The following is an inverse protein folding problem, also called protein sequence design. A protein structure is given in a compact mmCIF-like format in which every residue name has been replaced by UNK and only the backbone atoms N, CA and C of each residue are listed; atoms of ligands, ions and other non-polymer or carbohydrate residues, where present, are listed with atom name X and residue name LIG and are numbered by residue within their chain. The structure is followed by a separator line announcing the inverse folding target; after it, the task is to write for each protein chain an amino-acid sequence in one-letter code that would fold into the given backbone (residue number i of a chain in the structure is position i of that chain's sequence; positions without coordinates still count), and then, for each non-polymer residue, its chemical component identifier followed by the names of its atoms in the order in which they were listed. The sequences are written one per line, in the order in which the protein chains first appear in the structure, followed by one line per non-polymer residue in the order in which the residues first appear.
data_IF_033010743802
#
_entry.id   IF_033010743802
#
_cell.length_a   1.000
_cell.length_b   1.000
_cell.length_c   1.000
_cell.angle_alpha   90.00
_cell.angle_beta   90.00
_cell.angle_gamma   90.00
#
_symmetry.space_group_name_H-M   'P 1'
#
loop_
_entity.id
_entity.type
_entity.pdbx_description
1 polymer ?
#
# COMPACT_ATOMS: atom_id res chain seq x y z
N UNK A 1 2.36 -1.77 -51.59
CA UNK A 1 2.64 -0.86 -50.67
C UNK A 1 3.58 -2.03 -49.28
N UNK A 2 2.88 -3.42 -49.40
CA UNK A 2 3.81 -4.36 -48.62
C UNK A 2 5.23 -5.05 -49.03
N UNK A 3 4.50 -5.26 -50.67
CA UNK A 3 6.05 -5.63 -51.26
C UNK A 3 7.08 -5.00 -51.14
N UNK A 4 7.14 -3.53 -51.32
CA UNK A 4 8.33 -2.46 -50.90
C UNK A 4 8.69 -2.70 -49.81
N UNK A 5 8.23 -3.24 -49.01
CA UNK A 5 8.07 -3.05 -47.47
C UNK A 5 8.94 -4.35 -47.37
N UNK A 6 9.08 -5.39 -47.72
CA UNK A 6 9.37 -7.11 -47.75
C UNK A 6 10.91 -6.51 -48.28
N UNK A 7 10.57 -5.93 -49.66
CA UNK A 7 11.86 -6.05 -50.69
C UNK A 7 13.03 -4.73 -49.69
N UNK A 8 13.07 -3.90 -49.16
CA UNK A 8 13.61 -3.18 -48.28
C UNK A 8 14.20 -4.13 -46.83
N UNK A 9 13.67 -4.71 -46.25
CA UNK A 9 13.61 -5.96 -45.03
C UNK A 9 14.69 -6.51 -45.57
N UNK A 10 14.50 -6.80 -46.70
CA UNK A 10 15.25 -8.39 -47.17
C UNK A 10 16.81 -7.70 -47.47
N UNK A 11 17.14 -6.75 -48.04
CA UNK A 11 18.15 -5.86 -48.69
C UNK A 11 18.63 -5.34 -47.04
N UNK A 12 18.23 -4.92 -46.18
CA UNK A 12 18.69 -3.86 -44.90
C UNK A 12 18.30 -5.02 -43.35
N UNK A 13 18.18 -6.33 -43.70
CA UNK A 13 17.68 -7.67 -42.34
C UNK A 13 18.36 -6.80 -41.29
N UNK A 14 19.65 -6.65 -41.13
CA UNK A 14 20.06 -6.55 -39.68
C UNK A 14 19.94 -4.85 -39.22
N UNK A 15 20.06 -4.05 -40.06
CA UNK A 15 19.70 -2.80 -39.78
C UNK A 15 17.83 -2.39 -38.78
N UNK A 16 17.24 -3.20 -40.03
CA UNK A 16 15.62 -2.95 -39.54
C UNK A 16 15.42 -3.70 -38.61
N UNK A 17 16.29 -5.08 -38.30
CA UNK A 17 16.05 -5.26 -36.99
C UNK A 17 16.23 -5.66 -36.12
N UNK A 18 17.73 -4.58 -35.95
CA UNK A 18 18.44 -3.87 -34.84
C UNK A 18 17.57 -2.28 -34.37
N UNK A 19 17.09 -1.82 -35.19
CA UNK A 19 15.82 -0.81 -35.06
C UNK A 19 14.42 -1.51 -34.07
N UNK A 20 14.37 -2.11 -34.86
CA UNK A 20 13.26 -2.85 -34.40
C UNK A 20 13.35 -3.40 -32.74
N UNK A 21 14.18 -4.31 -32.60
CA UNK A 21 14.57 -4.75 -31.77
C UNK A 21 14.73 -3.43 -30.17
N UNK A 22 15.75 -2.38 -30.68
CA UNK A 22 15.90 -1.27 -30.18
C UNK A 22 14.49 -0.39 -29.54
N UNK A 23 13.65 -0.76 -30.71
CA UNK A 23 12.43 0.16 -30.06
C UNK A 23 11.97 -0.13 -29.56
N UNK A 24 11.62 -1.73 -29.24
CA UNK A 24 10.83 -2.86 -28.50
C UNK A 24 11.42 -2.94 -27.54
N UNK A 25 12.57 -2.70 -26.99
CA UNK A 25 13.48 -2.83 -25.80
C UNK A 25 12.77 -1.44 -25.05
N UNK A 26 13.31 -0.43 -25.75
CA UNK A 26 13.08 0.50 -25.17
C UNK A 26 11.86 1.17 -24.51
N UNK A 27 10.59 0.78 -25.62
CA UNK A 27 8.87 0.68 -25.32
C UNK A 27 8.61 0.26 -23.87
N UNK A 28 9.24 -1.57 -24.00
CA UNK A 28 8.87 -2.25 -22.80
C UNK A 28 9.51 -1.85 -21.32
N UNK A 29 10.73 -0.93 -21.39
CA UNK A 29 11.71 -0.66 -20.42
C UNK A 29 10.82 0.55 -19.90
N UNK A 30 10.16 1.44 -20.92
CA UNK A 30 9.50 2.73 -21.00
C UNK A 30 8.32 2.27 -19.47
N UNK A 31 7.72 1.36 -20.17
CA UNK A 31 6.08 1.03 -19.84
C UNK A 31 6.22 0.71 -18.32
N UNK A 32 7.50 -0.71 -18.23
CA UNK A 32 7.33 -0.91 -16.58
C UNK A 32 8.07 -0.15 -15.60
N UNK A 33 8.81 1.11 -16.34
CA UNK A 33 9.29 2.26 -14.87
C UNK A 33 8.41 2.88 -14.51
N UNK A 34 7.35 3.15 -15.96
CA UNK A 34 6.12 4.08 -15.89
C UNK A 34 5.11 3.25 -15.00
N UNK A 35 4.94 1.97 -15.12
CA UNK A 35 3.97 0.98 -14.17
C UNK A 35 4.57 1.04 -12.57
N UNK A 36 5.81 0.60 -12.62
CA UNK A 36 6.70 1.24 -10.91
C UNK A 36 6.20 2.63 -10.57
N UNK A 37 6.79 3.54 -11.32
CA UNK A 37 6.28 4.80 -10.49
C UNK A 37 4.64 5.10 -10.37
N UNK A 38 3.79 4.58 -11.24
CA UNK A 38 2.73 4.95 -10.95
C UNK A 38 2.00 3.84 -9.76
N UNK A 39 2.57 2.67 -9.57
CA UNK A 39 2.73 1.63 -8.40
C UNK A 39 2.81 2.18 -7.06
N UNK A 40 4.10 3.12 -7.15
CA UNK A 40 4.85 3.47 -5.50
C UNK A 40 3.59 5.22 -5.86
N UNK A 41 3.05 6.34 -6.49
CA UNK A 41 2.56 7.11 -6.57
C UNK A 41 1.18 7.16 -5.98
N UNK A 42 1.08 6.21 -6.05
CA UNK A 42 -0.63 6.00 -6.01
C UNK A 42 -0.74 4.59 -4.86
N UNK A 43 0.01 4.85 -3.98
CA UNK A 43 -0.09 3.80 -2.52
C UNK A 43 -1.19 4.69 -1.59
N UNK A 44 -2.01 3.64 -0.91
CA UNK A 44 -2.92 3.95 -0.61
C UNK A 44 -4.24 5.00 -1.22
N UNK A 45 -3.80 5.44 -2.55
CA UNK A 45 -4.44 6.54 -3.05
C UNK A 45 -6.30 6.01 -3.93
N UNK A 46 -6.47 4.59 -3.36
CA UNK A 46 -7.63 3.82 -3.72
C UNK A 46 -8.67 4.20 -2.59
N UNK A 47 -8.44 4.49 -1.42
CA UNK A 47 -9.05 4.74 -0.11
C UNK A 47 -10.53 5.97 -0.36
N UNK A 48 -11.44 6.33 -0.51
CA UNK A 48 -11.83 7.41 0.02
C UNK A 48 -11.28 8.30 1.38
N UNK A 49 -11.11 9.86 0.93
CA UNK A 49 -10.81 10.57 1.75
C UNK A 49 -9.33 9.98 2.29
N UNK A 50 -8.36 9.47 1.47
CA UNK A 50 -7.31 9.67 2.10
C UNK A 50 -6.24 10.16 2.55
N UNK A 51 -6.51 11.32 1.83
CA UNK A 51 -5.99 12.76 1.86
C UNK A 51 -6.83 13.36 3.53
N UNK A 52 -7.76 13.19 4.00
CA UNK A 52 -7.86 13.19 5.70
C UNK A 52 -8.03 12.04 6.76
N UNK A 53 -7.18 11.12 6.25
CA UNK A 53 -6.82 10.23 6.91
C UNK A 53 -5.24 9.89 7.37
N UNK A 54 -5.05 10.01 8.92
CA UNK A 54 -3.79 10.28 9.17
C UNK A 54 -2.85 9.34 10.31
N UNK A 55 -2.16 8.98 9.94
CA UNK A 55 -1.11 7.90 11.13
C UNK A 55 -0.75 9.10 12.42
N UNK A 56 -1.10 8.78 13.62
CA UNK A 56 -0.52 8.86 14.63
C UNK A 56 0.98 8.76 15.27
N UNK A 57 1.71 9.52 14.77
CA UNK A 57 2.95 8.95 15.49
C UNK A 57 3.82 10.08 16.50
N UNK A 58 5.03 9.71 17.08
CA UNK A 58 5.50 10.88 18.28
C UNK A 58 6.85 10.30 18.35
N UNK A 59 7.43 11.37 18.90
CA UNK A 59 8.89 11.11 19.14
C UNK A 59 9.30 11.86 20.32
N UNK A 60 10.27 11.01 21.13
CA UNK A 60 10.63 11.75 22.46
C UNK A 60 12.13 11.98 22.76
N UNK A 61 12.63 12.23 23.91
CA UNK A 61 14.68 12.80 23.90
C UNK A 61 15.15 11.75 23.08
N UNK A 62 14.46 10.20 23.57
CA UNK A 62 15.32 9.04 23.28
C UNK A 62 15.38 8.43 22.10
N UNK A 63 14.40 8.77 20.94
CA UNK A 63 14.40 8.61 19.77
C UNK A 63 15.62 9.42 18.94
N UNK A 64 16.09 9.77 19.27
CA UNK A 64 17.35 11.22 18.51
C UNK A 64 16.60 11.89 17.06
N UNK A 65 15.57 12.01 17.12
CA UNK A 65 14.57 12.60 16.30
C UNK A 65 13.86 12.13 15.08
N UNK A 66 13.95 10.38 15.61
CA UNK A 66 13.30 9.83 14.65
C UNK A 66 11.59 9.47 15.12
N UNK A 67 10.60 8.70 14.30
CA UNK A 67 9.21 8.73 15.08
C UNK A 67 9.01 7.24 15.29
N UNK A 68 7.49 7.07 15.72
CA UNK A 68 7.41 5.85 16.05
C UNK A 68 5.62 6.00 15.68
N UNK A 69 5.43 5.11 15.39
CA UNK A 69 3.93 4.71 15.40
C UNK A 69 3.28 3.92 16.08
N UNK A 70 3.82 3.00 16.87
CA UNK A 70 3.57 2.32 17.81
C UNK A 70 2.91 2.77 19.43
N UNK A 71 2.57 3.25 19.41
CA UNK A 71 1.79 4.29 20.54
C UNK A 71 1.16 3.17 21.21
N UNK A 72 1.51 3.35 22.62
CA UNK A 72 0.84 2.65 23.97
C UNK A 72 -0.89 2.95 24.14
N UNK A 73 -1.70 2.58 24.06
CA UNK A 73 -3.20 2.11 24.33
C UNK A 73 -3.56 3.39 25.33
N UNK A 74 -3.35 4.06 26.20
CA UNK A 74 -3.51 5.22 26.94
C UNK A 74 -3.27 6.31 26.18
N UNK A 75 -2.50 6.50 25.61
CA UNK A 75 -1.78 7.57 24.63
C UNK A 75 -3.00 7.52 23.73
N UNK A 76 -3.18 6.65 22.86
CA UNK A 76 -3.85 6.40 21.69
C UNK A 76 -5.49 6.69 22.30
N UNK A 77 -5.75 6.31 22.95
CA UNK A 77 -7.20 6.62 23.71
C UNK A 77 -7.09 8.06 23.97
N UNK A 78 -6.19 8.78 24.60
CA UNK A 78 -6.44 10.34 25.14
C UNK A 78 -6.77 10.91 23.54
N UNK A 79 -5.60 10.27 22.17
CA UNK A 79 -5.73 10.96 21.21
C UNK A 79 -6.98 10.79 20.57
N UNK A 80 -8.07 9.88 20.47
CA UNK A 80 -9.10 9.98 20.11
C UNK A 80 -10.45 10.68 20.41
N UNK A 81 -10.11 10.91 22.06
CA UNK A 81 -11.00 11.42 22.46
C UNK A 81 -10.41 13.36 22.87
N UNK A 82 -9.76 13.55 22.29
CA UNK A 82 -8.94 15.02 22.58
C UNK A 82 -9.69 16.10 21.72
N UNK A 83 -10.44 15.90 20.88
CA UNK A 83 -11.28 16.68 19.62
C UNK A 83 -12.08 16.52 19.25
N UNK A 84 -13.35 17.65 18.89
CA UNK A 84 -14.96 16.50 18.10
C UNK A 84 -14.41 17.14 16.64
N UNK A 85 -12.88 17.56 15.76
CA UNK A 85 -12.36 17.54 14.72
C UNK A 85 -12.16 16.07 14.29
N UNK A 86 -11.66 15.32 15.28
CA UNK A 86 -12.19 13.61 14.75
C UNK A 86 -13.02 12.77 14.71
N UNK A 87 -13.36 12.85 13.11
CA UNK A 87 -14.49 12.42 12.98
C UNK A 87 -14.65 10.94 12.95
N UNK A 88 -13.30 9.85 13.12
CA UNK A 88 -13.63 8.70 13.08
C UNK A 88 -11.99 8.21 13.52
N UNK A 89 -11.76 7.15 14.12
CA UNK A 89 -10.65 6.52 14.48
C UNK A 89 -10.57 5.01 14.47
N UNK A 90 -9.30 4.82 14.42
CA UNK A 90 -9.00 3.02 14.12
C UNK A 90 -7.67 2.40 14.55
N UNK A 91 -7.97 1.44 15.55
CA UNK A 91 -6.44 1.14 16.01
C UNK A 91 -5.68 -0.52 15.41
N UNK A 92 -4.94 -0.48 14.98
CA UNK A 92 -4.50 -1.52 14.89
C UNK A 92 -3.11 -2.28 15.21
N UNK A 93 -3.41 -3.47 15.83
CA UNK A 93 -1.72 -4.15 16.54
C UNK A 93 -1.76 -5.34 15.22
N UNK A 94 -0.15 -5.42 14.79
CA UNK A 94 0.17 -6.37 14.56
C UNK A 94 0.68 -7.39 14.51
N UNK A 95 0.60 -8.51 15.06
CA UNK A 95 1.15 -9.73 15.14
C UNK A 95 2.22 -10.11 14.11
N UNK A 96 1.88 -9.99 13.22
CA UNK A 96 3.04 -10.29 11.66
C UNK A 96 2.11 -11.37 11.07
N UNK A 97 3.13 -12.32 10.75
CA UNK A 97 2.99 -13.89 10.03
C UNK A 97 2.78 -14.51 10.91
N UNK A 98 1.41 -15.10 11.28
CA UNK A 98 1.32 -15.97 12.47
C UNK A 98 0.68 -17.46 11.81
N UNK A 99 0.76 -18.71 12.55
CA UNK A 99 0.02 -19.73 12.19
C UNK A 99 -1.32 -20.00 12.48
N UNK A 100 -1.96 -20.10 11.13
CA UNK A 100 -3.15 -20.17 11.50
C UNK A 100 -3.99 -21.55 10.95
N UNK A 101 -5.15 -21.86 11.76
CA UNK A 101 -5.49 -23.22 11.04
C UNK A 101 -7.15 -23.14 11.72
N UNK A 102 -8.16 -23.79 10.73
CA UNK A 102 -8.85 -24.23 11.18
C UNK A 102 -9.21 -25.56 12.63
N UNK A 103 -9.95 -25.26 13.89
CA UNK A 103 -9.79 -26.11 14.85
C UNK A 103 -10.36 -27.04 14.70
N UNK A 104 -11.30 -27.64 13.80
CA UNK A 104 -11.83 -28.95 13.40
C UNK A 104 -11.23 -29.61 12.55
N UNK A 105 -10.27 -29.12 11.24
CA UNK A 105 -9.05 -30.02 10.57
C UNK A 105 -7.95 -29.71 11.19
N UNK A 106 -7.44 -29.26 12.23
CA UNK A 106 -6.14 -29.33 13.50
C UNK A 106 -5.12 -28.64 12.32
N UNK A 107 -4.03 -28.91 13.31
CA UNK A 107 -2.71 -28.60 12.79
C UNK A 107 -2.36 -28.67 11.58
N UNK A 108 -2.35 -29.89 11.31
CA UNK A 108 -2.08 -30.23 9.88
C UNK A 108 -2.35 -29.59 8.96
N UNK A 109 -2.96 -29.15 8.53
CA UNK A 109 -3.69 -27.88 7.47
C UNK A 109 -3.03 -26.46 7.46
N UNK A 110 -1.85 -26.41 8.60
CA UNK A 110 -1.97 -24.80 8.83
C UNK A 110 -0.96 -24.27 8.02
N UNK A 111 -1.66 -22.43 7.85
CA UNK A 111 -0.63 -21.83 7.36
C UNK A 111 -0.20 -20.59 8.28
N UNK A 112 0.94 -19.50 7.14
CA UNK A 112 1.49 -18.59 7.68
C UNK A 112 0.37 -17.63 6.94
N UNK A 113 -0.20 -16.70 8.08
CA UNK A 113 -1.35 -15.77 7.42
C UNK A 113 -0.92 -14.51 8.61
N UNK A 114 -0.88 -13.21 7.96
CA UNK A 114 -0.28 -12.26 8.64
C UNK A 114 -1.78 -11.49 9.44
N UNK A 115 -1.58 -11.57 10.53
CA UNK A 115 -2.94 -10.97 11.36
C UNK A 115 -2.72 -9.99 12.24
N UNK A 116 -3.59 -9.00 12.34
CA UNK A 116 -3.78 -8.20 12.95
C UNK A 116 -5.29 -8.30 13.97
N UNK A 117 -4.84 -7.33 14.99
CA UNK A 117 -6.06 -6.65 16.39
C UNK A 117 -6.48 -5.39 15.65
N UNK A 118 -7.90 -5.52 15.75
CA UNK A 118 -8.69 -4.02 14.71
C UNK A 118 -9.79 -3.77 15.70
N UNK A 119 -9.77 -2.14 16.21
CA UNK A 119 -10.61 -1.80 16.83
C UNK A 119 -12.14 -1.43 15.64
N UNK A 120 -13.50 -2.11 16.67
CA UNK A 120 -14.58 -2.36 16.00
C UNK A 120 -14.82 -0.96 14.51
N UNK A 121 -13.88 0.51 14.76
CA UNK A 121 -14.08 1.24 14.36
C UNK A 121 -13.43 1.52 12.58
N UNK A 122 -12.16 0.80 12.89
CA UNK A 122 -11.34 0.22 11.86
C UNK A 122 -11.56 0.44 10.38
N UNK A 123 -12.80 -1.08 10.24
CA UNK A 123 -13.13 -1.06 8.93
C UNK A 123 -14.29 -0.23 8.36
N UNK A 124 -14.61 0.66 9.00
CA UNK A 124 -15.43 1.93 8.88
C UNK A 124 -14.40 2.64 7.70
N UNK A 125 -13.26 3.61 8.88
CA UNK A 125 -12.20 4.16 8.51
C UNK A 125 -11.75 3.82 6.87
N UNK A 126 -11.36 2.75 6.67
CA UNK A 126 -10.51 2.39 5.63
C UNK A 126 -11.89 1.54 5.00
N UNK A 127 -13.08 1.85 4.99
CA UNK A 127 -13.74 1.27 4.13
C UNK A 127 -13.80 -0.16 3.37
N UNK A 128 -13.16 -1.01 4.63
CA UNK A 128 -13.47 -2.66 4.13
C UNK A 128 -14.97 -2.97 3.75
N UNK A 129 -15.09 -3.80 1.91
CA UNK A 129 -15.39 -4.28 1.40
C UNK A 129 -16.20 -5.63 1.71
N UNK A 130 -17.10 -5.53 2.71
CA UNK A 130 -17.78 -7.07 2.78
C UNK A 130 -18.32 -8.03 1.74
N UNK A 131 -17.48 -8.90 1.48
CA UNK A 131 -17.83 -10.12 0.36
C UNK A 131 -19.24 -10.99 1.05
N UNK A 132 -18.86 -11.74 2.24
CA UNK A 132 -19.77 -12.26 2.53
C UNK A 132 -19.83 -12.25 4.47
N UNK A 133 -21.11 -12.76 4.87
CA UNK A 133 -21.19 -12.55 6.64
C UNK A 133 -21.50 -11.26 7.32
N UNK A 134 -20.74 -10.60 7.91
CA UNK A 134 -21.47 -9.42 8.64
C UNK A 134 -19.93 -8.72 9.34
N UNK A 135 -19.23 -7.97 9.06
CA UNK A 135 -17.96 -7.05 9.62
C UNK A 135 -18.23 -6.63 10.60
N UNK A 136 -19.70 -5.78 10.98
CA UNK A 136 -19.56 -5.38 11.88
C UNK A 136 -19.37 -5.86 13.45
N UNK A 137 -19.63 -7.09 13.18
CA UNK A 137 -19.54 -7.87 14.41
C UNK A 137 -17.99 -7.75 15.01
N UNK A 138 -17.05 -7.83 14.19
CA UNK A 138 -15.64 -7.85 14.56
C UNK A 138 -15.04 -6.92 15.86
N UNK A 139 -16.10 -6.10 16.09
CA UNK A 139 -15.59 -6.02 18.06
C UNK A 139 -16.30 -6.92 18.83
N UNK A 140 -17.02 -7.73 18.47
CA UNK A 140 -17.91 -9.17 19.07
C UNK A 140 -16.19 -10.07 20.01
N UNK A 141 -16.18 -10.25 21.21
CA UNK A 141 -15.17 -11.21 21.58
C UNK A 141 -14.72 -12.30 20.86
N UNK A 142 -13.87 -12.52 20.51
CA UNK A 142 -13.13 -13.77 19.45
C UNK A 142 -14.15 -13.67 18.25
N UNK A 143 -14.51 -12.59 17.98
CA UNK A 143 -14.41 -12.28 16.04
C UNK A 143 -13.38 -12.15 15.55
N UNK A 144 -13.47 -12.91 14.03
CA UNK A 144 -12.04 -12.84 13.09
C UNK A 144 -13.07 -12.27 11.95
N UNK A 145 -12.36 -11.63 10.92
CA UNK A 145 -12.97 -11.67 9.42
C UNK A 145 -11.19 -12.08 8.63
N UNK A 146 -12.11 -12.93 7.57
CA UNK A 146 -10.69 -12.85 6.39
C UNK A 146 -11.10 -12.59 5.39
N UNK A 147 -9.69 -11.94 5.31
CA UNK A 147 -9.44 -11.40 3.64
C UNK A 147 -9.99 -12.68 2.65
N UNK A 148 -10.05 -12.30 1.24
CA UNK A 148 -10.58 -13.45 0.43
C UNK A 148 -10.37 -14.13 -0.35
N UNK A 149 -8.86 -13.39 -0.40
CA UNK A 149 -7.18 -14.56 -0.40
C UNK A 149 -7.01 -15.53 0.53
N UNK A 150 -7.07 -15.31 2.10
CA UNK A 150 -6.90 -15.92 3.24
C UNK A 150 -8.04 -16.73 3.35
N UNK A 151 -8.92 -16.30 3.15
CA UNK A 151 -10.53 -17.66 3.00
C UNK A 151 -10.26 -18.43 1.80
N UNK A 152 -9.87 -18.10 0.84
CA UNK A 152 -9.86 -19.08 -0.23
C UNK A 152 -8.43 -19.96 0.16
N UNK A 153 -7.70 -19.41 0.41
CA UNK A 153 -5.81 -19.93 1.05
C UNK A 153 -6.23 -21.53 1.90
N UNK A 154 -7.32 -20.81 3.17
CA UNK A 154 -7.49 -21.63 3.85
C UNK A 154 -9.04 -22.90 4.22
N UNK A 155 -9.90 -22.29 3.08
CA UNK A 155 -10.90 -23.60 3.12
C UNK A 155 -11.46 -23.76 1.53
N UNK A 156 -10.09 -23.00 0.15
CA UNK A 156 -10.96 -23.47 -1.08
C UNK A 156 -12.46 -22.41 -1.49
N UNK A 157 -13.27 -23.44 -1.72
CA UNK A 157 -14.46 -23.06 -2.26
C UNK A 157 -15.53 -23.54 -0.76
N UNK A 158 -15.04 -23.85 0.21
CA UNK A 158 -16.04 -24.06 0.96
C UNK A 158 -16.45 -22.48 1.80
N UNK A 159 -17.80 -22.66 2.58
CA UNK A 159 -17.88 -21.72 3.41
C UNK A 159 -17.29 -21.56 4.86
N UNK A 160 -16.39 -20.79 4.95
CA UNK A 160 -15.82 -20.34 6.31
C UNK A 160 -16.89 -19.54 7.63
N UNK A 161 -17.95 -19.03 7.23
CA UNK A 161 -18.63 -18.26 8.54
C UNK A 161 -19.09 -19.05 9.38
N UNK A 162 -19.18 -18.93 10.09
CA UNK A 162 -19.58 -19.20 11.79
C UNK A 162 -18.31 -20.72 11.96
N UNK A 163 -17.22 -20.95 10.96
CA UNK A 163 -16.16 -21.80 11.63
C UNK A 163 -15.52 -21.35 12.30
N UNK A 164 -14.62 -21.85 13.25
CA UNK A 164 -13.58 -21.58 14.55
C UNK A 164 -12.41 -21.98 13.79
N UNK A 165 -11.25 -20.27 13.62
CA UNK A 165 -10.01 -20.83 13.41
C UNK A 165 -9.41 -20.56 14.74
N UNK A 166 -8.16 -21.68 14.49
CA UNK A 166 -7.62 -21.10 15.84
C UNK A 166 -6.27 -20.20 15.51
N UNK A 167 -5.79 -19.45 16.02
CA UNK A 167 -4.69 -18.35 15.73
C UNK A 167 -3.82 -17.95 17.03
N UNK A 168 -2.70 -18.58 17.29
CA UNK A 168 -1.82 -18.32 18.02
C UNK A 168 -2.11 -19.04 19.47
N UNK A 169 -2.67 -19.82 19.24
CA UNK A 169 -3.64 -21.23 20.44
C UNK A 169 -4.84 -20.21 21.10
N UNK A 170 -5.35 -18.80 20.17
CA UNK A 170 -6.43 -18.66 20.62
C UNK A 170 -7.59 -19.55 19.65
N UNK A 171 -8.97 -19.19 19.79
CA UNK A 171 -10.06 -19.76 18.92
C UNK A 171 -11.03 -18.21 18.72
N UNK A 172 -10.84 -18.06 17.42
CA UNK A 172 -11.81 -17.53 17.04
C UNK A 172 -12.91 -17.52 15.91
N UNK A 173 -14.00 -17.23 15.95
CA UNK A 173 -15.09 -17.24 15.35
C UNK A 173 -14.77 -16.60 13.56
N UNK A 174 -15.26 -17.02 12.72
CA UNK A 174 -15.06 -15.87 11.16
C UNK A 174 -16.41 -15.63 10.99
N UNK A 175 -16.81 -14.12 11.42
CA UNK A 175 -18.11 -13.44 11.19
C UNK A 175 -17.75 -13.20 9.97
N UNK A 176 -17.09 -12.55 9.46
CA UNK A 176 -17.31 -11.97 7.78
C UNK A 176 -16.03 -12.67 6.78
N UNK A 177 -15.78 -12.22 5.81
CA UNK A 177 -14.76 -12.12 4.40
C UNK A 177 -15.01 -10.78 3.65
N UNK A 178 -13.75 -10.46 3.75
CA UNK A 178 -13.47 -8.87 2.96
C UNK A 178 -12.84 -8.97 2.03
N UNK A 179 -12.71 -7.65 1.10
CA UNK A 179 -12.11 -7.75 -0.34
C UNK A 179 -10.47 -7.60 -0.35
N UNK A 180 -10.00 -8.31 -0.30
CA UNK A 180 -8.48 -8.44 -0.33
C UNK A 180 -8.58 -6.44 -1.13
N UNK A 181 -7.09 -5.86 -0.66
CA UNK A 181 -6.62 -4.57 -1.03
C UNK A 181 -6.06 -4.92 -1.78
N UNK A 182 -6.01 -3.71 -2.74
CA UNK A 182 -4.74 -3.62 -3.66
C UNK A 182 -2.86 -3.64 -3.01
N UNK A 183 -2.30 -4.31 -3.92
CA UNK A 183 -0.82 -4.23 -3.70
C UNK A 183 -0.39 -3.03 -3.18
N UNK A 184 -0.90 -1.83 -3.75
CA UNK A 184 -0.33 -0.92 -3.01
C UNK A 184 -1.02 -0.06 -2.12
N UNK A 185 -0.98 -1.10 -0.81
CA UNK A 185 -1.94 -0.84 0.39
C UNK A 185 -0.61 -0.99 1.54
N UNK A 186 -1.37 -0.08 2.43
CA UNK A 186 -1.13 -0.36 3.69
C UNK A 186 -1.24 -1.36 4.43
N UNK A 187 -2.57 -2.06 3.82
CA UNK A 187 -2.81 -3.63 4.54
C UNK A 187 -2.56 -4.54 3.62
N UNK A 188 -1.83 -5.65 4.02
CA UNK A 188 -1.55 -7.18 3.20
C UNK A 188 -2.83 -7.31 2.62
N UNK A 189 -2.54 -8.07 1.39
CA UNK A 189 -3.83 -8.36 0.57
C UNK A 189 -4.33 -9.77 0.98
N UNK A 190 -3.35 -10.93 1.38
CA UNK A 190 -3.87 -12.23 2.20
C UNK A 190 -3.69 -11.86 3.69
N UNK A 191 -4.49 -11.18 4.67
CA UNK A 191 -4.61 -11.24 5.96
C UNK A 191 -5.94 -11.50 6.48
N UNK A 192 -5.64 -11.58 8.19
CA UNK A 192 -7.05 -12.05 9.08
C UNK A 192 -7.17 -10.81 10.32
N UNK A 193 -7.79 -10.15 10.48
CA UNK A 193 -8.31 -9.37 11.28
C UNK A 193 -9.06 -9.83 12.37
N UNK A 194 -8.72 -9.66 13.99
CA UNK A 194 -9.52 -9.80 15.05
C UNK A 194 -10.20 -8.73 15.51
N UNK A 195 -10.83 -8.93 16.81
CA UNK A 195 -11.69 -8.35 17.90
C UNK A 195 -10.27 -7.59 18.69
N UNK A 196 -10.02 -6.29 19.08
CA UNK A 196 -8.40 -5.84 19.69
C UNK A 196 -9.13 -5.77 21.28
N UNK A 197 -10.56 -5.82 21.48
CA UNK A 197 -11.26 -5.32 22.53
C UNK A 197 -9.88 -4.77 23.41
N UNK A 198 -10.00 -5.78 24.97
CA UNK A 198 -9.12 -4.93 25.72
C UNK A 198 -7.44 -4.75 25.68
N UNK A 199 -7.22 -5.97 24.50
CA UNK A 199 -5.83 -6.17 24.94
C UNK A 199 -4.94 -4.93 24.53
N UNK A 200 -3.97 -5.06 25.36
CA UNK A 200 -2.79 -4.05 25.66
C UNK A 200 -2.95 -3.27 26.72
N UNK A 201 -4.03 -3.46 27.30
CA UNK A 201 -4.46 -2.15 28.28
C UNK A 201 -3.99 -2.10 29.38
N UNK A 202 -3.60 -3.20 30.05
CA UNK A 202 -2.88 -3.45 31.11
C UNK A 202 -1.47 -3.62 31.41
N UNK A 203 -0.64 -3.79 30.36
CA UNK A 203 0.79 -4.31 30.01
C UNK A 203 1.38 -2.88 29.75
N UNK A 204 0.53 -1.84 29.48
CA UNK A 204 1.49 -0.72 28.99
C UNK A 204 2.57 -0.75 27.26
N UNK A 205 2.42 -2.08 26.89
CA UNK A 205 3.62 -1.97 25.63
C UNK A 205 2.63 -1.06 24.71
N UNK A 206 3.48 0.06 24.15
CA UNK A 206 3.05 0.69 23.15
C UNK A 206 4.00 -0.19 21.38
N UNK A 207 2.56 -0.67 21.22
CA UNK A 207 3.05 -1.18 19.46
C UNK A 207 1.36 -1.26 18.61
N UNK A 208 0.96 -0.08 19.17
CA UNK A 208 -0.25 0.16 18.41
C UNK A 208 -0.42 1.24 17.64
N UNK A 209 -0.61 1.10 15.94
CA UNK A 209 -1.04 2.48 14.98
C UNK A 209 -2.53 2.60 15.36
N UNK A 210 -2.19 4.15 15.59
CA UNK A 210 -3.71 4.92 15.62
C UNK A 210 -3.57 5.52 14.73
N UNK A 211 -4.79 5.47 13.34
CA UNK A 211 -5.58 6.37 12.50
C UNK A 211 -6.97 7.32 12.98
N UNK A 212 -6.58 8.41 12.47
CA UNK A 212 -7.89 8.96 12.37
C UNK A 212 -8.19 9.86 11.20
N UNK A 213 -9.54 9.76 11.01
CA UNK A 213 -10.16 10.95 9.99
C UNK A 213 -10.30 12.32 10.71
N UNK A 214 -9.84 13.12 9.92
CA UNK A 214 -10.42 14.54 10.52
C UNK A 214 -11.56 15.32 9.41
N UNK A 215 -12.24 15.82 9.99
CA UNK A 215 -12.92 16.85 9.32
C UNK A 215 -12.65 17.94 8.25
N UNK A 216 -11.95 18.44 8.54
CA UNK A 216 -10.81 18.91 8.07
C UNK A 216 -8.79 19.04 8.53
N UNK A 217 -8.04 19.03 7.44
CA UNK A 217 -6.64 18.71 7.57
C UNK A 217 -6.40 19.99 8.39
N UNK A 218 -6.89 21.18 8.40
CA UNK A 218 -6.32 22.45 9.10
C UNK A 218 -6.45 22.03 10.67
N UNK A 219 -7.20 21.33 10.98
CA UNK A 219 -7.57 21.25 12.29
C UNK A 219 -6.89 20.37 13.08
N UNK A 220 -5.57 19.50 12.22
CA UNK A 220 -4.47 18.84 13.05
C UNK A 220 -3.72 19.80 13.86
N UNK A 221 -3.30 20.89 13.69
CA UNK A 221 -2.13 22.18 14.22
C UNK A 221 -3.36 22.04 16.15
N UNK A 222 -4.55 22.05 16.00
CA UNK A 222 -5.53 22.35 16.84
C UNK A 222 -5.92 20.77 17.91
N UNK A 223 -5.89 19.67 17.21
CA UNK A 223 -5.38 18.47 17.62
C UNK A 223 -4.40 17.87 18.44
N UNK A 224 -3.32 18.42 18.00
CA UNK A 224 -2.19 18.13 18.31
C UNK A 224 -1.62 19.29 19.55
N UNK A 225 -1.94 20.47 19.70
CA UNK A 225 -2.48 21.18 20.83
C UNK A 225 -2.90 20.82 21.70
N UNK A 226 -3.86 20.24 21.50
CA UNK A 226 -4.92 19.53 22.74
C UNK A 226 -4.24 18.56 23.50
N UNK A 227 -3.57 17.39 22.62
CA UNK A 227 -3.25 16.32 23.01
C UNK A 227 -1.65 16.22 23.61
N UNK A 228 -0.83 17.45 23.10
CA UNK A 228 0.65 17.62 23.68
C UNK A 228 0.59 17.70 24.79
N UNK A 229 -0.27 18.64 25.73
CA UNK A 229 0.08 18.56 26.99
C UNK A 229 -0.17 17.76 27.99
N UNK A 230 -1.33 16.52 27.06
CA UNK A 230 -1.93 15.78 28.08
C UNK A 230 -1.18 14.92 27.94
N UNK A 231 -0.31 14.25 26.73
CA UNK A 231 0.49 13.29 27.11
C UNK A 231 1.88 13.63 27.98
N UNK A 232 2.58 14.96 27.91
CA UNK A 232 3.67 15.56 28.52
C UNK A 232 3.23 15.03 29.85
N UNK A 233 1.84 15.34 30.38
CA UNK A 233 1.34 15.35 31.97
C UNK A 233 1.68 14.17 32.09
N UNK A 234 0.97 13.35 31.40
CA UNK A 234 0.98 11.47 31.57
C UNK A 234 2.38 10.70 31.78
N UNK A 235 3.42 11.14 30.88
CA UNK A 235 4.32 10.41 30.98
C UNK A 235 5.60 11.26 31.89
N UNK A 236 5.02 12.26 32.04
CA UNK A 236 6.39 13.00 32.46
C UNK A 236 7.25 13.64 31.68
N UNK A 237 7.59 13.61 30.31
CA UNK A 237 8.51 13.73 29.40
C UNK A 237 8.00 15.09 28.86
N UNK A 238 8.65 16.56 29.00
CA UNK A 238 8.42 17.35 28.17
C UNK A 238 8.71 17.26 26.50
N UNK A 239 9.51 16.49 25.98
CA UNK A 239 10.43 15.96 25.31
C UNK A 239 9.16 15.34 23.98
N UNK A 240 8.36 15.10 24.93
CA UNK A 240 7.29 13.86 23.77
C UNK A 240 6.36 15.33 22.69
N UNK A 241 6.71 14.58 21.46
CA UNK A 241 5.51 15.52 20.69
C UNK A 241 4.84 14.24 19.62
N UNK A 242 3.34 14.79 19.07
CA UNK A 242 2.96 14.00 18.86
C UNK A 242 2.84 14.66 16.85
N UNK A 243 3.34 13.93 15.99
CA UNK A 243 2.62 14.12 14.77
C UNK A 243 2.00 13.19 13.81
N UNK A 244 1.33 14.05 13.07
CA UNK A 244 0.23 13.46 12.02
C UNK A 244 1.07 13.15 10.36
N UNK A 245 0.99 12.28 10.34
CA UNK A 245 1.10 11.51 8.83
C UNK A 245 0.11 10.91 7.88
N UNK A 246 -0.50 11.90 7.05
CA UNK A 246 -1.50 11.93 5.81
C UNK A 246 -1.22 10.11 5.44
N UNK A 247 -1.87 9.33 5.27
CA UNK A 247 -1.92 8.18 4.60
C UNK A 247 -1.10 8.13 3.40
N UNK A 248 -1.69 8.72 2.12
CA UNK A 248 -0.67 8.67 1.02
C UNK A 248 0.63 9.04 1.09
N UNK A 249 1.36 9.44 2.11
CA UNK A 249 2.71 9.79 2.65
C UNK A 249 3.57 8.69 3.55
N UNK A 250 2.93 8.07 3.98
CA UNK A 250 3.45 6.90 5.17
C UNK A 250 4.41 6.33 4.26
N UNK A 251 3.99 5.91 2.97
CA UNK A 251 4.63 4.92 2.11
C UNK A 251 6.34 5.60 1.60
N UNK A 252 6.03 7.13 2.07
CA UNK A 252 7.20 7.86 1.77
C UNK A 252 7.76 8.61 2.98
N UNK A 253 7.62 7.98 4.33
CA UNK A 253 8.62 8.33 5.69
C UNK A 253 9.09 7.55 5.96
N UNK A 254 10.99 8.20 5.86
CA UNK A 254 11.93 7.71 6.52
C UNK A 254 12.51 7.41 7.48
N UNK A 255 11.76 8.65 8.66
CA UNK A 255 12.38 8.88 9.61
C UNK A 255 11.69 8.14 10.91
N UNK A 256 11.32 7.03 10.56
CA UNK A 256 10.84 6.29 11.67
C UNK A 256 11.73 5.38 12.31
N UNK A 257 11.46 5.15 13.58
CA UNK A 257 12.49 3.91 14.27
C UNK A 257 12.29 3.08 13.71
N UNK A 258 10.92 2.19 13.40
CA UNK A 258 10.53 1.04 13.09
C UNK A 258 9.66 1.12 12.20
N UNK A 259 9.76 0.20 10.89
CA UNK A 259 9.40 0.47 9.66
C UNK A 259 8.15 -0.89 9.52
N UNK A 260 7.30 -0.67 9.85
CA UNK A 260 6.29 -2.10 9.42
C UNK A 260 5.94 -2.64 8.49
N UNK A 261 5.71 -1.51 7.65
CA UNK A 261 5.59 -1.27 6.00
C UNK A 261 6.63 -1.35 5.19
N UNK A 262 7.09 -1.84 3.72
CA UNK A 262 7.79 -1.06 2.56
C UNK A 262 7.49 0.41 2.57
N UNK A 263 8.54 0.77 2.12
CA UNK A 263 8.99 2.63 2.16
C UNK A 263 9.36 2.33 0.60
N UNK A 264 9.09 4.02 0.08
CA UNK A 264 9.79 4.24 -1.31
C UNK A 264 10.10 5.39 -0.57
N UNK A 265 11.41 6.06 -1.83
CA UNK A 265 11.91 7.57 -1.74
C UNK A 265 11.47 8.28 -2.90
N UNK A 266 10.70 9.09 -2.94
CA UNK A 266 10.88 10.23 -3.52
C UNK A 266 11.84 10.72 -4.63
N UNK A 267 12.80 10.36 -3.97
CA UNK A 267 14.67 10.48 -5.12
C UNK A 267 14.58 9.20 -5.95
N UNK A 268 14.23 8.08 -5.45
CA UNK A 268 14.21 7.01 -6.50
C UNK A 268 13.01 6.99 -7.08
N UNK A 269 11.74 7.62 -7.26
CA UNK A 269 10.59 7.48 -7.94
C UNK A 269 11.06 8.52 -9.35
N UNK A 270 11.77 9.80 -8.67
CA UNK A 270 12.21 10.84 -9.76
C UNK A 270 13.38 9.93 -10.62
N UNK A 271 14.35 9.46 -10.20
CA UNK A 271 15.11 9.14 -11.03
C UNK A 271 14.22 8.12 -11.86
N UNK A 272 13.68 7.21 -11.55
CA UNK A 272 13.00 6.45 -12.36
C UNK A 272 12.39 7.23 -13.48
N UNK A 273 11.61 8.20 -12.88
CA UNK A 273 10.85 8.92 -14.42
C UNK A 273 11.53 9.19 -15.24
N UNK A 274 12.98 10.39 -14.94
CA UNK A 274 13.75 11.01 -15.71
C UNK A 274 14.52 9.70 -16.18
N UNK A 275 14.54 8.61 -15.82
CA UNK A 275 15.40 7.73 -16.88
C UNK A 275 14.21 7.35 -17.94
N UNK A 276 13.00 7.30 -17.47
CA UNK A 276 11.79 7.28 -18.77
C UNK A 276 12.17 7.91 -19.49
N UNK A 277 11.79 9.59 -19.18
CA UNK A 277 11.74 10.16 -20.17
C UNK A 277 13.05 9.87 -21.00
N UNK A 278 14.39 9.91 -20.54
CA UNK A 278 15.79 9.87 -21.52
C UNK A 278 15.36 8.46 -22.28
N UNK A 279 15.33 7.35 -21.93
CA UNK A 279 14.91 6.42 -22.53
C UNK A 279 13.99 6.46 -23.99
N UNK A 280 12.69 7.38 -23.53
CA UNK A 280 11.84 7.54 -24.73
C UNK A 280 12.32 8.69 -25.60
N UNK A 281 13.36 9.42 -25.14
CA UNK A 281 13.71 10.65 -26.21
C UNK A 281 14.69 9.50 -26.60
N UNK A 282 15.21 8.83 -26.45
CA UNK A 282 16.69 8.23 -27.47
C UNK A 282 15.81 7.09 -28.32
N UNK A 283 14.56 6.57 -28.01
CA UNK A 283 13.89 5.51 -29.05
C UNK A 283 13.42 6.71 -30.09
N UNK A 284 12.89 7.71 -30.03
CA UNK A 284 12.46 8.46 -31.08
C UNK A 284 13.44 9.31 -31.64
N UNK A 285 14.89 9.45 -31.24
CA UNK A 285 15.81 9.60 -31.69
C UNK A 285 16.31 8.60 -32.93
N UNK A 286 16.56 7.31 -32.43
CA UNK A 286 16.59 6.01 -33.22
C UNK A 286 15.75 5.86 -34.38
N UNK A 287 13.94 6.24 -34.21
CA UNK A 287 13.16 6.44 -34.83
C UNK A 287 13.38 7.09 -35.83
N UNK A 288 13.56 8.53 -35.64
CA UNK A 288 13.81 9.38 -36.75
C UNK A 288 14.66 9.03 -37.63
N UNK A 289 15.99 8.76 -37.22
CA UNK A 289 16.85 8.31 -37.72
C UNK A 289 16.81 7.32 -38.60
N UNK A 290 15.85 6.23 -38.05
CA UNK A 290 15.67 5.18 -39.27
C UNK A 290 14.47 5.88 -40.30
N UNK A 291 13.68 6.57 -39.65
CA UNK A 291 12.86 7.25 -41.23
C UNK A 291 13.18 7.75 -41.96
N UNK A 292 14.24 8.65 -41.59
CA UNK A 292 15.16 9.80 -42.38
C UNK A 292 15.95 8.98 -43.22
N UNK A 293 16.95 8.00 -42.89
CA UNK A 293 17.37 7.41 -44.26
C UNK A 293 16.91 6.21 -44.89
N UNK A 294 15.73 6.12 -44.92
CA UNK A 294 14.69 5.49 -45.97
C UNK A 294 14.30 6.95 -47.16
N UNK A 295 14.45 8.09 -46.44
CA UNK A 295 13.92 8.95 -47.63
C UNK A 295 15.06 9.06 -48.95
N UNK A 296 16.33 9.23 -49.04
CA UNK A 296 16.87 8.71 -50.71
C UNK A 296 16.52 7.72 -51.34
N UNK A 297 16.28 6.29 -51.12
CA UNK A 297 15.58 5.47 -51.61
C UNK A 297 14.34 5.68 -52.12
N UNK A 298 13.43 6.39 -51.18
CA UNK A 298 12.02 6.50 -51.53
C UNK A 298 12.14 7.81 -52.97
N UNK A 299 12.99 8.93 -52.97
CA UNK A 299 13.48 10.09 -53.98
C UNK A 299 13.57 9.17 -55.15
N UNK A 300 14.13 8.13 -54.98
CA UNK A 300 15.04 7.11 -56.55
C UNK A 300 13.75 6.73 -56.76
N UNK A 301 13.02 6.57 -56.15
CA UNK A 301 11.96 5.23 -56.96
C UNK A 301 10.48 5.93 -57.56
N UNK A 302 10.30 7.03 -56.92
CA UNK A 302 9.84 8.12 -57.42
C UNK A 302 10.27 8.69 -58.95
N UNK A 303 11.50 9.52 -58.79
CA UNK A 303 12.04 9.34 -59.96
C UNK A 303 12.35 8.48 -61.39
N UNK A 304 12.48 7.35 -60.94
CA UNK A 304 11.86 6.36 -61.74
C UNK A 304 10.86 5.65 -62.60
N UNK A 305 9.99 6.26 -62.10
CA UNK A 305 9.00 6.19 -62.46
C UNK A 305 8.12 7.35 -63.09
N UNK A 306 8.87 8.07 -62.90
CA UNK A 306 8.13 9.70 -63.98
C UNK A 306 9.10 9.79 -65.23
N UNK A 307 10.45 8.43 -65.86
CA UNK A 307 11.02 8.19 -66.69
C UNK A 307 10.52 7.19 -67.22
N UNK A 308 9.75 6.35 -67.18
CA UNK A 308 8.95 5.57 -67.76
C UNK A 308 7.35 5.89 -67.97
#
# INVERSE_FOLDING_TARGET
MCENLLRYYKQNKLAVSLSIAGLTLALTSFIVIIAQVSYELTFDAHYKNADRIFRAEYTDGTLEGLYESGLKRMRGDVLLASSPHIESGGIVYSYGNTRVYDEQEGKTGSLGIDFYLVSPSLPDLFEFETVQGDLKRIGEPQAAALSQSAATALYGHRNPIGRRLVIDDETKEIVAIYRDFPKNSSFVPCSIIGALGDHGIENGYGAYEYYIRVDDPEHLETIRKAVNPLWIEQEQDETLKLRFTALPKIHFTHDMLYVSQQTASYATVYSLLTIAVLIILIAMINFVNFTVSRIPSRIRHINTQKIL
#
